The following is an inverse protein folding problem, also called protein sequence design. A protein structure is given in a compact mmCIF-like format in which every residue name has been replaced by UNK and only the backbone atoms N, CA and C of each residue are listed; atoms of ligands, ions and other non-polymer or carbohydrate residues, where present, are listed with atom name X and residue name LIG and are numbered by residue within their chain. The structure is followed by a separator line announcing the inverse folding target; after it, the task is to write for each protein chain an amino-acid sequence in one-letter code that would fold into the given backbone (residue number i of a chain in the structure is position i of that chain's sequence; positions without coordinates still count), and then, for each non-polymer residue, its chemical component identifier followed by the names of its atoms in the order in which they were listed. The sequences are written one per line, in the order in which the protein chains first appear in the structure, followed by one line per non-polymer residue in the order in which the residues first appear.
data_IF_033908446758
#
_entry.id   IF_033908446758
#
_cell.length_a   1.000
_cell.length_b   1.000
_cell.length_c   1.000
_cell.angle_alpha   90.00
_cell.angle_beta   90.00
_cell.angle_gamma   90.00
#
_symmetry.space_group_name_H-M   'P 1'
#
loop_
_entity.id
_entity.type
_entity.pdbx_description
1 polymer ?
#
# COMPACT_ATOMS: atom_id res chain seq x y z
N UNK A 1 -49.79 56.45 -26.38
CA UNK A 1 -49.30 54.78 -26.42
C UNK A 1 -47.78 54.53 -25.15
N UNK A 2 -47.96 53.96 -24.39
CA UNK A 2 -47.29 53.71 -23.36
C UNK A 2 -45.91 52.90 -24.14
N UNK A 3 -44.44 53.04 -24.14
CA UNK A 3 -43.70 51.93 -24.47
C UNK A 3 -43.48 51.00 -23.22
N UNK A 4 -43.75 49.70 -24.13
CA UNK A 4 -43.46 48.77 -23.10
C UNK A 4 -42.08 48.31 -23.28
N UNK A 5 -41.83 48.94 -21.91
CA UNK A 5 -39.67 48.27 -21.58
C UNK A 5 -39.84 46.94 -21.59
N UNK A 6 -39.21 46.13 -22.30
CA UNK A 6 -39.17 44.78 -21.87
C UNK A 6 -38.20 44.45 -20.81
N UNK A 7 -37.87 44.18 -20.36
CA UNK A 7 -36.56 43.65 -19.73
C UNK A 7 -36.43 42.38 -19.88
N UNK A 8 -35.02 42.36 -20.42
CA UNK A 8 -34.32 41.01 -20.63
C UNK A 8 -34.10 40.07 -19.26
N UNK A 9 -34.10 39.04 -19.38
CA UNK A 9 -33.99 38.15 -18.18
C UNK A 9 -32.59 38.03 -18.33
N UNK A 10 -32.46 38.29 -16.73
CA UNK A 10 -30.93 37.97 -16.73
C UNK A 10 -30.66 36.70 -16.61
N UNK A 11 -29.16 36.33 -17.24
CA UNK A 11 -28.77 35.27 -17.31
C UNK A 11 -27.98 34.57 -15.65
N UNK A 12 -28.84 34.12 -15.08
CA UNK A 12 -28.48 33.94 -13.69
C UNK A 12 -26.92 32.71 -14.24
N UNK A 13 -25.60 33.44 -13.48
CA UNK A 13 -24.45 32.64 -13.17
C UNK A 13 -24.59 31.39 -12.74
N UNK A 14 -24.48 29.86 -12.95
CA UNK A 14 -25.11 28.82 -12.98
C UNK A 14 -24.24 29.05 -11.38
N UNK A 15 -24.73 28.85 -10.35
CA UNK A 15 -24.58 28.68 -8.83
C UNK A 15 -23.56 27.32 -9.08
N UNK A 16 -22.13 28.13 -8.21
CA UNK A 16 -21.41 27.17 -8.61
C UNK A 16 -21.26 25.75 -7.06
N UNK A 17 -21.62 24.48 -7.58
CA UNK A 17 -21.66 23.61 -6.63
C UNK A 17 -20.65 23.49 -5.51
N UNK A 18 -20.79 23.67 -4.29
CA UNK A 18 -19.16 23.61 -3.28
C UNK A 18 -18.80 22.22 -3.32
N UNK A 19 -19.99 20.87 -3.92
CA UNK A 19 -19.39 19.61 -4.12
C UNK A 19 -18.73 19.34 -5.49
N UNK A 20 -18.91 20.32 -6.31
CA UNK A 20 -17.98 20.18 -7.22
C UNK A 20 -16.26 20.60 -7.19
N UNK A 21 -16.65 21.67 -6.65
CA UNK A 21 -15.21 22.15 -6.29
C UNK A 21 -14.36 21.69 -5.41
N UNK A 22 -15.26 20.67 -4.45
CA UNK A 22 -14.37 20.07 -3.63
C UNK A 22 -13.69 18.87 -4.38
N UNK A 23 -14.97 18.04 -5.62
CA UNK A 23 -14.61 17.15 -6.36
C UNK A 23 -12.91 18.25 -6.95
N UNK A 24 -13.05 19.00 -7.55
CA UNK A 24 -12.24 19.27 -8.68
C UNK A 24 -10.66 19.50 -8.06
N UNK A 25 -11.00 20.40 -6.85
CA UNK A 25 -9.66 20.21 -5.69
C UNK A 25 -9.22 18.71 -5.56
N UNK A 26 -10.14 17.96 -5.08
CA UNK A 26 -9.47 16.50 -4.85
C UNK A 26 -8.89 15.83 -6.36
N UNK A 27 -9.50 16.40 -7.32
CA UNK A 27 -8.67 15.55 -8.50
C UNK A 27 -7.55 16.05 -9.18
N UNK A 28 -7.37 17.60 -9.18
CA UNK A 28 -5.94 17.89 -9.20
C UNK A 28 -5.06 17.48 -7.70
N UNK A 29 -5.66 17.14 -7.26
CA UNK A 29 -4.30 16.75 -5.96
C UNK A 29 -3.80 15.16 -6.47
N UNK A 30 -5.17 14.35 -6.85
CA UNK A 30 -4.84 12.78 -7.59
C UNK A 30 -4.62 12.80 -8.99
N UNK A 31 -4.31 14.36 -9.38
CA UNK A 31 -3.51 14.17 -10.86
C UNK A 31 -1.88 14.22 -10.18
N UNK A 32 -1.72 15.31 -9.44
CA UNK A 32 -0.14 15.26 -8.94
C UNK A 32 0.74 13.62 -8.27
N UNK A 33 -0.60 13.25 -7.55
CA UNK A 33 0.16 12.34 -7.29
C UNK A 33 -0.07 10.64 -8.30
N UNK A 34 -1.04 10.69 -9.01
CA UNK A 34 -0.82 9.74 -10.29
C UNK A 34 -0.77 8.54 -10.02
N UNK A 35 -1.44 8.08 -8.43
CA UNK A 35 -1.29 6.35 -8.46
C UNK A 35 -3.01 5.87 -8.43
N UNK A 36 -2.79 4.45 -8.86
CA UNK A 36 -3.99 3.84 -8.93
C UNK A 36 -5.12 3.86 -7.82
N UNK A 37 -4.28 3.82 -6.24
CA UNK A 37 -5.10 4.03 -5.19
C UNK A 37 -5.39 5.23 -5.18
N UNK A 38 -5.06 6.20 -5.02
CA UNK A 38 -5.57 7.22 -5.08
C UNK A 38 -6.58 7.67 -6.34
N UNK A 39 -6.43 7.32 -7.28
CA UNK A 39 -7.59 7.28 -7.67
C UNK A 39 -8.90 6.45 -7.44
N UNK A 40 -8.41 5.63 -6.88
CA UNK A 40 -9.40 4.61 -6.39
C UNK A 40 -10.51 5.39 -5.33
N UNK A 41 -9.46 5.66 -4.59
CA UNK A 41 -10.17 6.99 -3.06
C UNK A 41 -10.72 7.95 -3.96
N UNK A 42 -10.55 8.48 -4.76
CA UNK A 42 -10.88 9.46 -5.37
C UNK A 42 -12.48 9.35 -6.17
N UNK A 43 -12.52 8.09 -6.75
CA UNK A 43 -13.92 7.79 -7.25
C UNK A 43 -14.61 7.03 -6.28
N UNK A 44 -14.07 6.17 -5.06
CA UNK A 44 -15.19 6.14 -4.00
C UNK A 44 -15.78 7.55 -3.56
N UNK A 45 -14.85 8.30 -2.64
CA UNK A 45 -15.13 9.74 -2.30
C UNK A 45 -16.30 10.65 -3.13
N UNK A 46 -16.03 10.46 -4.25
CA UNK A 46 -16.30 11.77 -5.53
C UNK A 46 -17.47 10.49 -6.56
N UNK A 47 -18.36 9.55 -6.59
CA UNK A 47 -19.51 8.89 -6.58
C UNK A 47 -19.79 9.04 -8.26
N UNK A 48 -20.21 10.51 -8.50
CA UNK A 48 -20.74 10.96 -9.62
C UNK A 48 -20.06 12.52 -9.99
N UNK A 49 -20.45 13.20 -11.12
CA UNK A 49 -20.39 14.17 -11.44
C UNK A 49 -19.13 14.06 -12.56
N UNK A 50 -18.65 14.83 -13.41
CA UNK A 50 -17.73 14.85 -14.03
C UNK A 50 -16.30 14.64 -13.94
N UNK A 51 -16.03 14.84 -12.84
CA UNK A 51 -14.39 14.44 -12.33
C UNK A 51 -14.47 12.88 -12.09
N UNK A 52 -15.80 12.83 -11.40
CA UNK A 52 -15.79 11.22 -11.23
C UNK A 52 -15.63 10.10 -12.38
N UNK A 53 -16.06 10.68 -13.53
CA UNK A 53 -16.29 9.85 -14.81
C UNK A 53 -14.71 10.23 -15.35
N UNK A 54 -14.00 11.36 -15.29
CA UNK A 54 -12.98 11.41 -15.68
C UNK A 54 -11.81 10.80 -15.24
N UNK A 55 -11.92 10.79 -13.69
CA UNK A 55 -10.99 9.55 -12.96
C UNK A 55 -11.09 7.89 -13.23
N UNK A 56 -12.52 7.90 -13.64
CA UNK A 56 -12.85 6.50 -14.15
C UNK A 56 -12.27 6.16 -15.28
N UNK A 57 -12.11 6.93 -16.16
CA UNK A 57 -11.41 6.92 -17.29
C UNK A 57 -9.38 7.08 -17.63
N UNK A 58 -9.26 7.92 -16.49
CA UNK A 58 -7.52 8.32 -16.05
C UNK A 58 -7.54 6.70 -15.54
N UNK A 59 -8.10 6.03 -14.30
CA UNK A 59 -7.69 5.01 -13.88
C UNK A 59 -7.42 3.65 -14.84
N UNK A 60 -8.38 3.88 -15.85
CA UNK A 60 -9.05 2.92 -16.77
C UNK A 60 -7.55 2.57 -17.96
N UNK A 61 -6.62 3.86 -17.95
CA UNK A 61 -5.72 4.22 -18.50
C UNK A 61 -4.29 3.39 -17.70
N UNK A 62 -4.21 4.47 -16.44
CA UNK A 62 -2.83 3.55 -15.82
C UNK A 62 -3.20 2.21 -15.23
N UNK A 63 -3.93 1.63 -14.80
CA UNK A 63 -4.22 -0.07 -14.59
C UNK A 63 -4.29 -1.01 -15.62
N UNK A 64 -3.27 -1.58 -15.88
CA UNK A 64 -4.12 -3.00 -16.55
C UNK A 64 -4.77 -3.41 -16.56
N UNK A 65 -5.65 -4.18 -17.51
CA UNK A 65 -7.41 -4.64 -17.84
C UNK A 65 -6.90 -6.23 -16.48
N UNK A 66 -5.66 -6.99 -17.11
CA UNK A 66 -5.73 -7.76 -15.71
C UNK A 66 -5.72 -7.50 -14.49
N UNK A 67 -4.76 -6.50 -13.84
CA UNK A 67 -5.23 -6.10 -12.57
C UNK A 67 -6.56 -5.56 -12.03
N UNK A 68 -7.19 -4.78 -13.08
CA UNK A 68 -7.97 -4.76 -12.82
C UNK A 68 -9.18 -5.44 -12.24
N UNK A 69 -9.47 -6.43 -13.65
CA UNK A 69 -9.77 -7.50 -13.50
C UNK A 69 -9.92 -8.15 -12.31
N UNK A 70 -8.54 -9.14 -11.67
CA UNK A 70 -8.49 -9.79 -10.79
C UNK A 70 -8.79 -8.68 -9.59
N UNK A 71 -8.54 -7.83 -9.36
CA UNK A 71 -8.25 -7.06 -8.38
C UNK A 71 -9.85 -6.44 -7.81
N UNK A 72 -10.56 -6.36 -8.57
CA UNK A 72 -11.96 -5.88 -8.00
C UNK A 72 -13.44 -7.42 -8.41
N UNK A 73 -13.04 -8.36 -8.49
CA UNK A 73 -13.30 -9.50 -8.13
C UNK A 73 -14.38 -9.83 -6.84
N UNK A 74 -15.37 -9.67 -6.56
CA UNK A 74 -16.20 -8.89 -5.33
C UNK A 74 -15.25 -10.70 -4.49
N UNK A 75 -14.99 -11.60 -4.80
CA UNK A 75 -14.21 -12.74 -3.60
C UNK A 75 -12.90 -12.24 -3.17
N UNK A 76 -12.11 -11.98 -4.54
CA UNK A 76 -10.94 -11.37 -3.86
C UNK A 76 -10.42 -10.21 -3.40
N UNK A 77 -11.91 -9.10 -3.29
CA UNK A 77 -11.82 -7.79 -2.12
C UNK A 77 -12.46 -8.80 -1.03
N UNK A 78 -13.15 -9.53 -1.16
CA UNK A 78 -13.35 -10.05 0.08
C UNK A 78 -12.29 -10.76 0.99
N UNK A 79 -11.45 -11.62 -0.11
CA UNK A 79 -10.24 -12.36 0.63
C UNK A 79 -9.28 -11.71 1.19
N UNK A 80 -8.81 -10.49 0.46
CA UNK A 80 -7.95 -9.15 0.88
C UNK A 80 -8.58 -8.83 2.35
N UNK A 81 -10.16 -8.51 2.08
CA UNK A 81 -10.30 -7.73 3.68
C UNK A 81 -10.51 -8.96 4.60
N UNK A 82 -10.47 -10.10 4.46
CA UNK A 82 -10.74 -10.65 5.49
C UNK A 82 -10.22 -12.38 5.46
N UNK A 83 -8.76 -12.23 5.24
CA UNK A 83 -7.36 -12.49 5.02
C UNK A 83 -7.68 -14.25 6.27
N UNK A 84 -7.81 -13.83 7.52
CA UNK A 84 -7.45 -14.85 8.61
C UNK A 84 -9.10 -15.04 8.93
N UNK A 85 -9.33 -16.66 9.13
CA UNK A 85 -10.41 -17.71 9.49
C UNK A 85 -11.03 -17.01 10.57
N UNK A 86 -10.58 -16.47 11.11
CA UNK A 86 -10.94 -15.69 12.78
C UNK A 86 -11.81 -14.72 12.38
N UNK A 87 -11.53 -13.67 11.77
CA UNK A 87 -12.12 -12.39 10.93
C UNK A 87 -13.86 -12.76 10.24
N UNK A 88 -13.57 -13.76 9.42
CA UNK A 88 -14.66 -14.65 8.76
C UNK A 88 -15.79 -14.98 9.74
N UNK A 89 -15.13 -15.87 10.64
CA UNK A 89 -16.32 -16.24 11.79
C UNK A 89 -17.08 -15.06 12.24
N UNK A 90 -16.18 -14.06 12.85
CA UNK A 90 -16.86 -12.63 13.05
C UNK A 90 -17.87 -12.16 12.93
N UNK A 91 -17.67 -11.98 11.20
CA UNK A 91 -18.62 -11.86 10.22
C UNK A 91 -19.91 -12.88 10.52
N UNK A 92 -19.89 -13.63 9.85
CA UNK A 92 -20.72 -15.05 10.43
C UNK A 92 -21.45 -14.54 11.69
N UNK A 93 -20.86 -14.18 12.96
CA UNK A 93 -21.35 -13.82 14.12
C UNK A 93 -22.26 -12.59 14.05
N UNK A 94 -21.56 -11.41 13.58
CA UNK A 94 -22.09 -10.44 13.54
C UNK A 94 -23.38 -10.12 12.41
N UNK A 95 -23.38 -10.72 11.78
CA UNK A 95 -24.83 -11.25 10.56
C UNK A 95 -25.92 -11.68 11.66
N UNK A 96 -25.39 -12.98 12.60
CA UNK A 96 -26.27 -13.12 13.18
C UNK A 96 -26.75 -12.35 14.48
N UNK A 97 -25.98 -11.97 14.90
CA UNK A 97 -26.57 -10.86 16.00
C UNK A 97 -27.48 -9.67 15.50
N UNK A 98 -27.27 -9.82 14.49
CA UNK A 98 -28.15 -8.54 13.59
C UNK A 98 -29.38 -9.03 13.15
N UNK A 99 -29.54 -10.46 13.00
CA UNK A 99 -30.72 -10.95 12.79
C UNK A 99 -31.00 -11.87 11.75
N UNK A 100 -29.94 -12.03 11.03
CA UNK A 100 -28.97 -12.30 9.64
C UNK A 100 -29.01 -13.40 9.51
N UNK A 101 -29.47 -14.87 9.43
CA UNK A 101 -29.22 -16.29 9.42
C UNK A 101 -28.35 -16.59 8.42
N UNK A 102 -26.71 -17.14 9.07
CA UNK A 102 -25.87 -16.90 7.94
C UNK A 102 -25.20 -18.52 8.28
N UNK A 103 -25.89 -19.56 8.83
CA UNK A 103 -25.70 -20.61 9.35
C UNK A 103 -24.55 -21.00 10.58
N UNK A 104 -23.84 -21.85 10.55
CA UNK A 104 -22.71 -21.95 11.66
C UNK A 104 -21.07 -20.59 11.11
N UNK A 105 -20.91 -20.72 12.40
CA UNK A 105 -19.75 -19.53 12.69
C UNK A 105 -18.41 -20.64 12.34
N UNK A 106 -18.43 -21.10 10.88
CA UNK A 106 -17.30 -21.61 10.93
C UNK A 106 -15.65 -20.87 10.60
N UNK A 107 -16.15 -19.93 9.45
CA UNK A 107 -15.18 -19.21 9.00
C UNK A 107 -14.98 -19.26 7.73
N UNK A 108 -16.04 -20.01 7.19
CA UNK A 108 -16.49 -20.50 5.38
C UNK A 108 -17.77 -19.64 4.94
N UNK A 109 -17.47 -19.07 3.57
CA UNK A 109 -18.90 -18.34 3.16
C UNK A 109 -19.54 -19.26 2.63
N UNK A 110 -20.12 -20.26 2.52
CA UNK A 110 -20.89 -21.19 1.82
C UNK A 110 -22.19 -20.14 1.44
N UNK A 111 -22.92 -20.98 0.67
CA UNK A 111 -24.51 -20.29 0.00
C UNK A 111 -25.31 -19.83 1.22
N UNK A 112 -25.32 -20.13 2.67
CA UNK A 112 -26.05 -19.34 3.34
C UNK A 112 -25.63 -18.57 3.68
N UNK A 113 -23.99 -18.25 4.23
CA UNK A 113 -23.87 -16.72 4.53
C UNK A 113 -23.56 -16.00 3.43
N UNK A 114 -23.57 -16.05 2.07
CA UNK A 114 -23.75 -15.42 0.77
C UNK A 114 -25.16 -14.63 0.90
N UNK A 115 -26.11 -15.80 1.13
CA UNK A 115 -27.54 -15.06 1.24
C UNK A 115 -27.87 -14.09 2.44
N UNK A 116 -27.29 -14.31 3.27
CA UNK A 116 -27.64 -13.72 4.40
C UNK A 116 -27.02 -12.40 4.39
N UNK A 117 -25.56 -12.26 3.54
CA UNK A 117 -24.39 -11.06 3.79
C UNK A 117 -25.14 -10.07 2.55
N UNK A 118 -26.10 -10.91 1.41
CA UNK A 118 -26.52 -10.33 0.37
C UNK A 118 -28.40 -9.32 1.01
N UNK A 119 -28.66 -10.41 1.66
CA UNK A 119 -29.90 -9.69 2.63
C UNK A 119 -29.80 -8.54 3.42
N UNK A 120 -28.86 -8.16 4.25
CA UNK A 120 -27.99 -7.77 4.77
C UNK A 120 -27.46 -6.51 3.90
N UNK A 121 -27.03 -6.39 3.01
CA UNK A 121 -26.45 -5.50 2.31
C UNK A 121 -27.87 -4.47 1.59
N UNK A 122 -28.99 -5.47 1.27
CA UNK A 122 -30.37 -5.08 0.55
C UNK A 122 -31.00 -4.00 2.13
N UNK A 123 -30.94 -4.29 3.21
CA UNK A 123 -31.66 -3.90 4.46
C UNK A 123 -30.43 -2.68 4.81
N UNK A 124 -29.43 -2.30 4.25
CA UNK A 124 -28.45 -1.73 4.66
C UNK A 124 -28.77 -0.58 2.87
N UNK A 125 -29.29 -0.50 2.35
CA UNK A 125 -29.32 0.21 1.04
C UNK A 125 -27.66 0.11 0.42
N UNK A 126 -27.23 -1.27 0.50
CA UNK A 126 -26.49 -1.25 -0.38
C UNK A 126 -26.36 -2.03 -1.27
N UNK A 127 -24.83 -2.35 -2.17
CA UNK A 127 -25.44 -2.79 -3.43
C UNK A 127 -25.38 -4.81 -3.09
N UNK A 128 -26.50 -5.62 -3.06
CA UNK A 128 -26.62 -6.75 -3.11
C UNK A 128 -25.64 -8.13 -3.86
N UNK A 129 -24.45 -7.72 -3.42
CA UNK A 129 -23.27 -8.74 -3.70
C UNK A 129 -23.06 -9.58 -3.61
N UNK A 130 -23.71 -9.99 -2.02
CA UNK A 130 -23.32 -11.03 -1.39
C UNK A 130 -21.78 -11.56 -0.63
N UNK A 131 -21.16 -10.55 -1.03
CA UNK A 131 -19.46 -10.52 -0.55
C UNK A 131 -19.19 -9.31 0.58
N UNK A 132 -18.43 -9.66 1.00
CA UNK A 132 -18.50 -8.33 1.85
C UNK A 132 -17.05 -7.32 1.23
N UNK A 133 -17.80 -6.00 1.62
CA UNK A 133 -17.04 -4.94 0.89
C UNK A 133 -16.50 -4.25 2.49
N UNK A 134 -15.68 -3.23 2.26
CA UNK A 134 -15.04 -2.36 3.49
C UNK A 134 -16.48 -1.74 3.76
N UNK A 135 -17.04 -1.16 3.37
CA UNK A 135 -18.77 -0.73 3.51
C UNK A 135 -20.13 -1.48 4.51
N UNK A 136 -19.65 -3.03 3.65
CA UNK A 136 -20.64 -4.35 4.75
C UNK A 136 -19.96 -3.88 5.65
N UNK A 137 -18.24 -4.35 6.21
CA UNK A 137 -17.83 -4.84 6.73
C UNK A 137 -17.80 -3.36 8.34
N UNK A 138 -17.66 -2.31 7.76
CA UNK A 138 -18.05 -1.08 8.52
C UNK A 138 -19.35 -0.98 9.41
N UNK A 139 -20.50 -1.66 8.36
CA UNK A 139 -21.90 -1.44 9.14
C UNK A 139 -21.82 -2.81 9.71
N UNK A 140 -21.04 -3.75 9.63
CA UNK A 140 -21.41 -5.02 10.96
C UNK A 140 -20.37 -4.43 11.47
N UNK A 141 -19.75 -3.41 12.08
CA UNK A 141 -18.92 -3.28 12.82
C UNK A 141 -17.48 -4.51 13.34
N UNK A 142 -17.31 -4.75 11.62
CA UNK A 142 -15.94 -5.97 11.46
C UNK A 142 -14.58 -4.87 11.09
N UNK A 143 -13.49 -4.86 11.73
CA UNK A 143 -12.65 -4.95 11.59
C UNK A 143 -12.08 -5.21 10.18
N UNK A 144 -11.88 -5.05 9.07
CA UNK A 144 -11.39 -5.71 7.88
C UNK A 144 -9.68 -5.11 7.74
N UNK A 145 -9.31 -6.35 7.29
CA UNK A 145 -8.12 -5.97 6.64
C UNK A 145 -8.11 -4.93 5.40
N UNK A 146 -8.58 -3.77 5.79
CA UNK A 146 -8.87 -2.70 4.70
C UNK A 146 -7.42 -2.11 3.88
N UNK A 147 -6.44 -2.77 4.46
CA UNK A 147 -5.15 -2.52 3.71
C UNK A 147 -5.02 -2.93 2.82
N UNK A 148 -5.40 -2.75 1.15
CA UNK A 148 -5.46 -3.39 0.25
C UNK A 148 -3.52 -3.74 0.13
N UNK A 149 -2.97 -5.03 -0.19
CA UNK A 149 -1.49 -5.40 -0.08
C UNK A 149 -1.05 -4.69 -1.78
N UNK A 150 0.28 -5.10 -1.67
CA UNK A 150 0.57 -4.07 -3.11
C UNK A 150 1.39 -2.95 -2.96
N UNK A 151 1.90 -2.22 -3.88
CA UNK A 151 2.61 -1.61 -4.09
C UNK A 151 1.34 0.04 -4.27
N UNK A 152 1.51 0.89 -2.87
CA UNK A 152 0.36 2.02 -2.89
C UNK A 152 1.02 2.85 -4.07
N UNK A 153 2.08 3.62 -3.87
CA UNK A 153 2.86 4.51 -4.86
C UNK A 153 3.19 4.04 -6.25
N UNK A 154 3.96 5.01 -7.01
CA UNK A 154 4.49 4.84 -7.97
C UNK A 154 5.42 3.56 -7.93
N UNK A 155 5.81 2.74 -8.56
CA UNK A 155 7.10 1.94 -9.04
C UNK A 155 8.14 2.15 -8.94
N UNK A 156 8.64 3.63 -8.96
CA UNK A 156 9.60 4.42 -9.70
C UNK A 156 9.44 5.88 -8.37
N UNK A 157 10.54 5.88 -7.78
CA UNK A 157 10.82 6.46 -6.81
C UNK A 157 10.16 8.09 -7.19
N UNK A 158 9.30 8.54 -6.03
CA UNK A 158 8.99 9.76 -6.43
C UNK A 158 8.64 10.87 -5.54
N UNK A 159 8.36 12.31 -4.96
CA UNK A 159 8.29 12.95 -4.29
C UNK A 159 7.31 13.18 -3.87
N UNK A 160 6.23 12.63 -2.58
CA UNK A 160 4.62 12.93 -2.31
C UNK A 160 4.79 13.70 -1.18
N UNK A 161 3.70 14.91 -1.67
CA UNK A 161 3.08 16.11 -0.93
C UNK A 161 2.51 15.75 0.15
N UNK A 162 2.07 15.47 1.61
CA UNK A 162 1.21 15.23 2.82
C UNK A 162 0.13 15.79 1.87
N UNK A 163 -0.06 17.25 1.30
CA UNK A 163 -1.08 17.87 1.62
C UNK A 163 -1.95 17.58 0.33
N UNK A 164 -1.48 17.20 -0.40
CA UNK A 164 -1.90 16.05 -1.72
C UNK A 164 -2.40 15.26 -1.44
N UNK A 165 -1.90 13.96 -0.64
CA UNK A 165 -2.61 12.96 0.50
C UNK A 165 -3.66 13.10 1.25
N UNK A 166 -3.28 14.25 1.95
CA UNK A 166 -4.47 14.49 2.85
C UNK A 166 -5.57 14.79 2.56
N UNK A 167 -6.73 14.18 2.49
CA UNK A 167 -7.91 13.59 2.45
C UNK A 167 -8.43 12.52 1.23
N UNK A 168 -7.53 12.26 0.82
CA UNK A 168 -7.63 11.22 -0.10
C UNK A 168 -6.74 9.77 0.09
N UNK A 169 -5.66 10.19 0.97
CA UNK A 169 -5.47 8.85 1.74
C UNK A 169 -5.58 8.28 3.01
N UNK A 170 -6.15 7.22 2.93
CA UNK A 170 -6.90 7.06 4.34
C UNK A 170 -5.71 5.94 5.16
N UNK A 171 -4.89 5.44 4.80
CA UNK A 171 -3.64 4.71 6.09
C UNK A 171 -2.90 6.25 6.60
N UNK A 172 -3.29 5.90 8.03
CA UNK A 172 -2.74 6.65 8.55
C UNK A 172 -1.09 6.70 8.76
N UNK A 173 -0.63 5.52 8.47
CA UNK A 173 0.63 5.15 8.79
C UNK A 173 1.56 5.80 7.21
N UNK A 174 0.73 5.86 6.23
CA UNK A 174 1.40 6.39 4.78
C UNK A 174 1.74 7.96 5.16
N UNK A 175 0.45 8.78 5.49
CA UNK A 175 0.29 10.09 6.47
C UNK A 175 1.71 9.99 6.90
N UNK A 176 1.99 9.52 7.93
CA UNK A 176 3.07 9.39 9.20
C UNK A 176 4.11 9.42 8.66
N UNK A 177 4.26 8.05 7.28
CA UNK A 177 5.90 7.41 7.05
C UNK A 177 5.87 8.68 5.98
N UNK A 178 5.08 9.37 4.86
CA UNK A 178 5.59 10.78 3.88
C UNK A 178 5.93 12.20 4.72
N UNK A 179 5.07 12.30 6.14
CA UNK A 179 5.51 13.23 6.94
C UNK A 179 6.74 13.45 7.45
N UNK A 180 7.70 12.42 7.60
CA UNK A 180 8.38 11.97 7.90
C UNK A 180 9.58 11.95 7.19
N UNK A 181 9.37 11.23 5.93
CA UNK A 181 10.23 11.22 4.91
C UNK A 181 10.41 12.86 4.31
N UNK A 182 9.89 13.72 4.38
CA UNK A 182 9.86 14.79 3.33
C UNK A 182 9.84 14.63 2.02
N UNK A 183 10.54 15.37 1.79
CA UNK A 183 11.01 15.54 0.42
C UNK A 183 11.92 14.40 -0.12
N UNK A 184 11.97 13.12 0.36
CA UNK A 184 12.93 11.90 0.35
C UNK A 184 11.97 11.15 -1.11
N UNK A 185 12.82 11.43 -1.90
CA UNK A 185 11.72 10.10 -3.50
C UNK A 185 12.24 8.89 -3.11
N UNK A 186 10.51 8.15 -2.94
CA UNK A 186 10.16 7.18 -1.88
C UNK A 186 9.46 6.12 -3.15
N UNK A 187 9.39 5.00 -2.60
CA UNK A 187 8.19 3.83 -3.36
C UNK A 187 7.63 3.49 -1.59
N UNK A 188 6.06 2.72 -2.11
CA UNK A 188 5.83 2.28 -0.57
C UNK A 188 4.76 1.52 -1.16
N UNK A 189 4.23 0.60 -0.20
CA UNK A 189 3.27 -0.13 -0.13
C UNK A 189 2.94 -1.25 1.26
N UNK A 190 2.25 -2.02 1.35
CA UNK A 190 2.08 -3.38 2.61
C UNK A 190 1.96 -4.50 1.50
N UNK A 191 2.28 -4.79 2.94
CA UNK A 191 2.51 -6.54 2.73
C UNK A 191 2.17 -7.47 4.27
N UNK A 192 1.58 -8.25 4.28
CA UNK A 192 1.46 -9.12 5.92
C UNK A 192 1.07 -8.02 6.61
N UNK A 193 0.41 -6.87 6.61
CA UNK A 193 -0.15 -5.90 7.45
C UNK A 193 0.58 -5.01 8.04
N UNK A 194 2.05 -5.00 7.15
CA UNK A 194 3.06 -3.87 7.46
C UNK A 194 3.17 -2.66 6.44
N UNK A 195 3.46 -1.71 6.48
CA UNK A 195 3.73 -0.78 5.73
C UNK A 195 5.50 -0.81 5.55
N UNK A 196 5.44 -0.62 3.95
CA UNK A 196 7.50 -1.00 3.80
C UNK A 196 7.41 0.43 2.99
N UNK A 197 8.50 1.19 3.05
CA UNK A 197 8.77 2.18 2.43
C UNK A 197 10.48 1.97 2.04
N UNK A 198 10.83 2.42 0.78
CA UNK A 198 12.16 2.38 0.49
C UNK A 198 12.19 3.74 0.57
N UNK A 199 13.21 4.37 0.38
CA UNK A 199 13.73 5.95 0.43
C UNK A 199 15.01 6.13 -0.44
N UNK A 200 14.66 7.18 -1.32
CA UNK A 200 16.16 7.42 -1.70
C UNK A 200 17.33 8.72 -1.14
N UNK A 201 18.35 8.58 -0.12
CA UNK A 201 18.22 9.49 0.90
C UNK A 201 20.14 9.56 0.14
N UNK A 202 20.85 9.14 -1.03
CA UNK A 202 21.95 8.95 -1.15
C UNK A 202 22.62 8.16 -0.70
N UNK A 203 23.47 7.72 -0.58
CA UNK A 203 24.55 7.34 -0.19
C UNK A 203 25.17 7.38 0.97
N UNK A 204 24.35 6.39 2.01
CA UNK A 204 24.58 6.22 3.24
C UNK A 204 25.35 5.29 4.25
N UNK A 205 25.28 4.86 5.51
CA UNK A 205 26.08 3.80 6.20
C UNK A 205 24.72 3.85 7.09
N UNK A 206 24.95 2.15 6.97
CA UNK A 206 23.99 1.65 7.86
C UNK A 206 23.34 2.29 9.37
N UNK A 207 24.06 2.53 10.13
CA UNK A 207 23.94 3.35 11.65
C UNK A 207 23.04 4.66 11.40
N UNK A 208 23.39 5.36 9.91
CA UNK A 208 22.92 6.63 9.96
C UNK A 208 21.22 6.30 9.10
N UNK A 209 21.14 5.32 8.49
CA UNK A 209 19.70 4.81 7.75
C UNK A 209 18.69 4.50 9.36
N UNK A 210 19.85 3.48 10.32
CA UNK A 210 18.61 3.30 11.31
C UNK A 210 18.23 4.39 12.20
N UNK A 211 19.39 5.10 12.69
CA UNK A 211 18.84 6.74 13.03
C UNK A 211 17.49 7.13 12.50
N UNK A 212 17.89 7.73 10.98
CA UNK A 212 16.37 8.17 10.48
C UNK A 212 14.75 7.22 10.41
N UNK A 213 15.50 6.08 10.61
CA UNK A 213 14.12 4.88 10.88
C UNK A 213 13.65 5.38 11.85
N UNK A 214 14.50 5.52 13.10
CA UNK A 214 14.19 5.96 14.38
C UNK A 214 13.62 7.02 14.75
N UNK A 215 13.92 7.78 14.12
CA UNK A 215 13.47 9.34 14.39
C UNK A 215 11.61 9.29 13.82
N UNK A 216 11.76 8.39 12.66
CA UNK A 216 10.30 8.69 11.81
C UNK A 216 9.39 7.06 13.38
N UNK A 217 9.64 7.06 14.27
CA UNK A 217 9.44 5.77 14.57
C UNK A 217 9.11 4.36 14.65
N UNK A 218 9.99 4.23 13.49
CA UNK A 218 10.28 2.89 12.19
C UNK A 218 11.20 1.98 13.06
N UNK A 219 11.55 0.92 12.06
CA UNK A 219 13.02 0.27 12.18
C UNK A 219 13.37 -0.07 10.68
N UNK A 220 14.35 -0.74 9.91
CA UNK A 220 14.36 -1.01 8.98
C UNK A 220 13.97 -2.13 8.73
N UNK A 221 13.62 -2.50 8.14
CA UNK A 221 12.99 -3.66 7.38
C UNK A 221 13.78 -4.82 7.84
N UNK A 222 12.45 -5.97 8.27
CA UNK A 222 13.01 -7.36 8.84
C UNK A 222 12.32 -7.93 7.23
N UNK A 223 12.78 -9.32 7.14
CA UNK A 223 12.81 -10.10 6.26
C UNK A 223 12.57 -11.88 7.08
N UNK A 224 11.11 -12.39 6.71
CA UNK A 224 10.85 -12.98 7.83
C UNK A 224 9.60 -14.40 7.42
N UNK A 225 9.68 -13.95 5.71
CA UNK A 225 9.06 -14.98 4.58
C UNK A 225 9.95 -14.73 3.37
N UNK A 226 9.87 -15.70 2.56
CA UNK A 226 9.91 -16.01 0.72
C UNK A 226 8.77 -14.91 0.40
N UNK A 227 7.77 -14.55 0.29
CA UNK A 227 6.92 -13.55 -0.14
C UNK A 227 7.19 -12.14 0.67
N UNK A 228 7.85 -12.11 1.79
CA UNK A 228 8.13 -10.69 1.96
C UNK A 228 9.13 -9.95 1.41
N UNK A 229 9.76 -11.21 1.38
CA UNK A 229 11.33 -10.40 0.58
C UNK A 229 10.95 -10.32 -0.71
N UNK A 230 10.03 -10.99 -1.36
CA UNK A 230 10.19 -10.58 -3.27
C UNK A 230 8.92 -9.44 -2.84
N UNK A 231 8.06 -9.30 -1.99
CA UNK A 231 7.74 -7.80 -1.99
C UNK A 231 8.19 -6.67 -1.77
N UNK A 232 9.03 -6.86 -0.63
CA UNK A 232 10.38 -5.81 -0.33
C UNK A 232 11.04 -5.61 -1.76
N UNK A 233 11.74 -6.53 -2.00
CA UNK A 233 12.34 -6.61 -3.51
C UNK A 233 11.21 -5.59 -4.60
N UNK A 234 10.25 -6.19 -4.70
CA UNK A 234 9.73 -5.17 -5.57
C UNK A 234 9.23 -3.94 -5.68
N UNK A 235 9.69 -3.55 -4.23
CA UNK A 235 9.61 -1.89 -4.02
C UNK A 235 10.88 -0.85 -4.94
N UNK A 236 12.21 -1.81 -5.31
CA UNK A 236 12.91 -1.16 -5.43
C UNK A 236 13.54 -1.72 -6.99
N UNK A 237 13.28 -2.86 -6.85
CA UNK A 237 13.66 -3.10 -8.55
C UNK A 237 13.54 -2.71 -9.90
N UNK A 238 12.72 -2.24 -9.85
CA UNK A 238 12.15 -1.16 -11.21
C UNK A 238 12.61 0.11 -11.66
N UNK A 239 13.61 0.82 -10.16
CA UNK A 239 14.06 2.12 -10.37
C UNK A 239 15.52 2.25 -9.88
N UNK A 240 16.32 1.96 -11.09
CA UNK A 240 17.94 2.14 -11.28
C UNK A 240 18.19 3.10 -9.71
N UNK A 241 17.40 4.06 -9.49
CA UNK A 241 17.78 5.16 -8.60
C UNK A 241 18.50 4.33 -7.24
N UNK A 242 17.44 3.49 -6.71
CA UNK A 242 17.81 2.72 -5.52
C UNK A 242 19.44 1.84 -5.99
N UNK A 243 19.76 2.15 -6.66
CA UNK A 243 21.30 1.14 -6.50
C UNK A 243 22.39 1.82 -6.59
N UNK A 244 23.49 2.14 -6.03
CA UNK A 244 24.35 2.12 -6.19
C UNK A 244 25.18 1.44 -6.72
N UNK A 245 25.77 1.34 -8.15
CA UNK A 245 26.10 0.25 -9.20
C UNK A 245 27.66 0.63 -9.88
N UNK A 246 28.59 -0.29 -9.72
CA UNK A 246 29.96 0.55 -10.22
C UNK A 246 30.51 -0.41 -10.38
N UNK A 247 31.98 0.10 -10.69
CA UNK A 247 32.80 -1.19 -11.35
C UNK A 247 34.53 -0.46 -10.83
N UNK A 248 35.25 -1.33 -10.09
CA UNK A 248 36.30 -1.20 -8.95
C UNK A 248 37.46 -1.60 -9.87
N UNK A 249 37.95 -1.15 -10.75
CA UNK A 249 38.92 -1.43 -11.77
C UNK A 249 40.14 -2.34 -10.66
N UNK A 250 40.82 -2.33 -9.94
CA UNK A 250 41.87 -2.31 -9.21
C UNK A 250 41.56 -3.98 -9.04
N UNK A 251 40.48 -4.11 -8.28
CA UNK A 251 40.15 -5.94 -8.27
C UNK A 251 39.23 -6.38 -9.26
N UNK A 252 38.72 -5.34 -10.43
CA UNK A 252 38.07 -6.62 -11.18
C UNK A 252 36.16 -6.57 -10.53
N UNK A 253 35.99 -5.81 -9.76
CA UNK A 253 34.89 -6.32 -9.04
C UNK A 253 33.48 -4.75 -9.55
N UNK A 254 32.54 -5.28 -10.14
CA UNK A 254 31.68 -4.74 -10.07
C UNK A 254 30.40 -5.36 -9.18
N UNK A 255 30.32 -4.12 -8.52
CA UNK A 255 29.02 -3.86 -7.49
C UNK A 255 27.64 -3.41 -8.20
N UNK A 256 26.84 -3.79 -7.31
CA UNK A 256 24.99 -3.59 -7.08
C UNK A 256 24.93 -3.35 -5.44
N UNK A 257 24.56 -2.29 -5.31
CA UNK A 257 24.36 -2.31 -3.63
C UNK A 257 22.99 -1.62 -3.82
N UNK A 258 21.76 -2.00 -3.04
CA UNK A 258 20.51 -1.28 -2.91
C UNK A 258 20.38 -0.96 -1.48
N UNK A 259 19.02 -0.54 -0.88
CA UNK A 259 19.15 -0.19 0.36
C UNK A 259 19.11 -0.79 1.34
N UNK A 260 19.68 -0.52 2.87
CA UNK A 260 19.48 -0.70 3.88
C UNK A 260 18.63 -1.50 4.15
N UNK A 261 18.86 -3.06 4.94
CA UNK A 261 17.44 -3.58 5.92
C UNK A 261 17.97 -3.56 7.09
N UNK A 262 17.04 -4.07 8.06
CA UNK A 262 17.46 -4.05 9.58
C UNK A 262 17.97 -5.52 10.30
N UNK A 263 18.86 -6.13 9.19
CA UNK A 263 19.81 -7.05 9.99
C UNK A 263 21.14 -6.74 10.35
N UNK A 264 21.04 -6.62 11.88
CA UNK A 264 22.79 -6.52 12.50
C UNK A 264 23.30 -7.53 13.56
N UNK A 265 24.59 -7.37 13.07
CA UNK A 265 25.42 -7.88 14.16
C UNK A 265 25.66 -7.65 15.35
N UNK A 266 25.11 -8.29 16.68
CA UNK A 266 26.02 -7.86 17.81
C UNK A 266 28.03 -7.81 17.66
N UNK A 267 27.70 -6.81 18.18
CA UNK A 267 29.73 -6.46 18.30
C UNK A 267 30.59 -7.74 18.74
N UNK A 268 30.00 -8.55 19.47
CA UNK A 268 30.74 -9.83 20.03
C UNK A 268 30.36 -11.01 19.52
N UNK A 269 29.21 -11.07 18.50
CA UNK A 269 29.04 -11.83 17.24
C UNK A 269 30.24 -12.42 16.82
N UNK A 270 30.54 -13.58 16.41
CA UNK A 270 31.75 -14.62 16.25
C UNK A 270 30.54 -14.84 14.78
N UNK A 271 31.52 -14.11 13.72
CA UNK A 271 31.40 -14.75 12.47
C UNK A 271 31.88 -16.03 12.27
N UNK A 272 31.51 -16.75 10.99
CA UNK A 272 29.69 -15.85 10.49
C UNK A 272 28.53 -15.90 10.43
N UNK A 273 28.35 -16.84 11.98
CA UNK A 273 26.71 -16.64 12.05
C UNK A 273 26.60 -16.34 13.33
N UNK A 274 27.28 -15.74 14.10
CA UNK A 274 26.86 -15.66 15.98
C UNK A 274 25.95 -14.46 16.06
N UNK A 275 25.54 -13.87 16.89
CA UNK A 275 24.91 -12.71 16.82
C UNK A 275 23.76 -11.63 15.82
N UNK A 276 23.63 -12.40 14.70
CA UNK A 276 22.39 -11.55 14.34
C UNK A 276 21.23 -11.77 14.80
N UNK A 277 20.57 -10.46 14.69
CA UNK A 277 19.02 -10.19 15.05
C UNK A 277 18.54 -9.31 13.86
N UNK A 278 17.36 -9.26 13.90
CA UNK A 278 16.42 -7.92 13.30
C UNK A 278 16.87 -6.60 14.15
N UNK A 279 16.67 -5.37 13.64
CA UNK A 279 16.78 -4.46 14.81
C UNK A 279 14.95 -3.99 15.10
N UNK A 280 14.07 -4.58 14.56
CA UNK A 280 12.65 -4.76 15.00
C UNK A 280 12.66 -5.75 16.19
N UNK A 281 13.51 -6.80 16.78
CA UNK A 281 13.01 -7.74 17.37
C UNK A 281 12.28 -8.93 17.38
N UNK A 282 11.63 -9.03 15.74
CA UNK A 282 11.21 -10.36 15.20
C UNK A 282 12.55 -11.58 15.14
N UNK A 283 11.81 -12.29 15.27
CA UNK A 283 12.34 -13.88 15.58
C UNK A 283 13.06 -13.73 13.86
N UNK A 284 14.00 -14.91 14.18
CA UNK A 284 14.80 -14.95 12.85
C UNK A 284 14.43 -16.56 12.43
N UNK A 285 14.35 -16.51 11.14
CA UNK A 285 14.16 -17.84 10.70
C UNK A 285 15.38 -18.71 11.00
N UNK A 286 15.40 -20.07 11.47
CA UNK A 286 16.10 -21.53 11.69
C UNK A 286 17.16 -21.33 10.89
N UNK A 287 17.39 -21.12 9.19
CA UNK A 287 17.81 -21.04 8.06
C UNK A 287 18.43 -20.52 7.19
N UNK A 288 18.40 -18.74 7.78
CA UNK A 288 18.72 -18.10 7.07
C UNK A 288 20.48 -17.99 6.32
N UNK A 289 21.08 -18.21 7.23
CA UNK A 289 21.91 -18.11 6.48
C UNK A 289 22.46 -18.98 5.11
N UNK A 290 21.83 -20.02 5.06
CA UNK A 290 21.63 -20.89 3.68
C UNK A 290 21.18 -20.95 2.67
N UNK A 291 20.17 -19.76 2.57
CA UNK A 291 19.48 -19.24 1.73
C UNK A 291 19.63 -17.46 1.01
N UNK A 292 20.67 -17.18 2.02
CA UNK A 292 21.15 -15.27 2.10
C UNK A 292 22.31 -15.43 1.40
N UNK A 293 23.11 -16.63 0.92
CA UNK A 293 23.78 -16.70 0.02
C UNK A 293 24.37 -17.57 -1.26
N UNK A 294 25.25 -17.18 -2.11
CA UNK A 294 25.56 -15.87 -2.90
C UNK A 294 25.18 -15.38 -4.08
N UNK A 295 23.58 -16.36 -4.72
CA UNK A 295 23.28 -16.09 -6.15
C UNK A 295 22.00 -16.00 -6.23
N UNK A 296 21.05 -15.59 -5.92
CA UNK A 296 19.98 -15.35 -5.96
C UNK A 296 18.84 -13.99 -5.01
N UNK A 297 19.29 -13.15 -4.37
CA UNK A 297 19.01 -12.35 -3.84
C UNK A 297 19.90 -11.00 -4.37
N UNK A 298 19.23 -10.25 -4.59
CA UNK A 298 19.75 -9.06 -4.99
C UNK A 298 20.27 -8.18 -3.46
N UNK A 299 21.76 -7.84 -3.38
CA UNK A 299 22.73 -7.60 -2.49
C UNK A 299 22.39 -6.25 -1.49
N UNK A 300 20.70 -6.81 -0.72
CA UNK A 300 20.07 -6.19 0.37
C UNK A 300 21.46 -5.56 1.45
N UNK A 301 22.14 -4.98 1.74
CA UNK A 301 23.37 -4.48 2.28
C UNK A 301 22.47 -4.95 3.91
N UNK A 302 23.36 -5.48 4.66
CA UNK A 302 23.31 -5.73 5.63
C UNK A 302 24.34 -5.34 6.58
N UNK A 303 23.83 -4.28 8.12
CA UNK A 303 25.03 -3.53 8.76
C UNK A 303 26.02 -3.72 9.11
N UNK A 304 27.41 -3.44 8.47
CA UNK A 304 28.89 -3.77 8.94
C UNK A 304 29.32 -4.91 8.20
N UNK A 305 30.62 -4.90 7.72
CA UNK A 305 31.39 -5.29 7.39
C UNK A 305 31.12 -6.77 6.75
N UNK A 306 31.23 -6.85 5.68
CA UNK A 306 31.56 -7.67 4.45
C UNK A 306 33.05 -7.99 3.75
N UNK A 307 34.10 -7.89 3.95
CA UNK A 307 34.98 -8.16 3.04
C UNK A 307 34.87 -9.46 2.40
N UNK A 308 35.03 -9.19 1.02
CA UNK A 308 35.61 -10.52 -0.07
C UNK A 308 34.46 -10.51 -0.80
N UNK A 309 34.91 -9.93 -2.46
CA UNK A 309 35.27 -10.26 -3.71
C UNK A 309 34.21 -11.51 -4.48
N UNK A 310 33.93 -11.28 -5.63
CA UNK A 310 33.01 -11.71 -6.64
C UNK A 310 34.12 -12.84 -7.56
N UNK A 311 33.23 -13.17 -8.57
CA UNK A 311 33.40 -14.44 -9.73
C UNK A 311 34.43 -15.45 -9.32
N UNK A 312 34.12 -16.39 -10.39
CA UNK A 312 33.16 -16.94 -11.69
C UNK A 312 32.36 -17.83 -11.73
N UNK A 313 30.80 -17.98 -12.42
CA UNK A 313 30.94 -18.90 -13.83
C UNK A 313 30.13 -18.19 -14.15
#
# INVERSE_FOLDING_TARGET
MPHTNATLPAIQAPAVDPAALGAEADFKKALRIGTPRIWHFFVEKHRTGEYAQLARQTLAQIEPAAVRNQSHLPLSVEARLLPDKQQRKNVQLALAAKGFASGVADGVFGGQTREAIKRFQSTNRQPASGFITELTAAALGIKVNDRAEGIYSSTTARIYDIDDLTGLETDERVLAAIKCLGHEPSVYGAFGGHLYVVARTGSTRAPYAETVAKNCGTYLASITSDAENAFIASLFNADPGFFDMGYYAPDNISYKIGPWIGLVQDPQGKEPKGGWHWDSGEARRGDDLHKMGPRRAIRIQAGRRFRDVFYPA
#
